data_IF_005876795768
#
_entry.id   IF_005876795768
#
_cell.length_a   1.000
_cell.length_b   1.000
_cell.length_c   1.000
_cell.angle_alpha   90.00
_cell.angle_beta   90.00
_cell.angle_gamma   90.00
#
_symmetry.space_group_name_H-M   'P 1'
#
loop_
_entity.id
_entity.type
_entity.pdbx_description
1 polymer ?
#
# COMPACT_ATOMS: atom_id res chain seq x y z
N UNK A 1 -35.33 -20.98 -9.98
CA UNK A 1 -36.09 -19.73 -10.06
C UNK A 1 -37.40 -19.61 -9.34
N UNK A 2 -37.38 -19.89 -7.75
CA UNK A 2 -38.22 -19.00 -7.07
C UNK A 2 -37.73 -18.08 -5.65
N UNK A 3 -35.98 -18.58 -5.57
CA UNK A 3 -35.63 -17.90 -4.63
C UNK A 3 -34.86 -16.43 -5.20
N UNK A 4 -35.23 -16.26 -6.51
CA UNK A 4 -34.86 -14.57 -7.17
C UNK A 4 -36.07 -14.14 -7.18
N UNK A 5 -37.38 -14.24 -6.72
CA UNK A 5 -38.68 -13.66 -6.78
C UNK A 5 -38.62 -13.16 -4.92
N UNK A 6 -38.39 -13.62 -3.75
CA UNK A 6 -38.69 -13.36 -3.01
C UNK A 6 -36.90 -12.49 -2.79
N UNK A 7 -36.48 -11.76 -3.45
CA UNK A 7 -34.81 -11.21 -3.40
C UNK A 7 -35.34 -10.14 -3.95
N UNK A 8 -36.48 -9.89 -4.91
CA UNK A 8 -36.34 -8.31 -5.78
C UNK A 8 -36.55 -7.44 -4.31
N UNK A 9 -35.84 -6.31 -4.53
CA UNK A 9 -36.20 -5.30 -3.33
C UNK A 9 -37.22 -4.60 -3.24
N UNK A 10 -38.14 -4.67 -2.78
CA UNK A 10 -39.08 -3.59 -2.72
C UNK A 10 -38.33 -2.12 -2.45
N UNK A 11 -38.82 -0.82 -3.36
CA UNK A 11 -37.76 0.40 -3.17
C UNK A 11 -37.57 0.50 -2.04
N UNK A 12 -36.27 0.66 -1.58
CA UNK A 12 -35.74 0.99 -0.70
C UNK A 12 -35.96 2.40 -0.60
N UNK A 13 -36.78 2.71 0.59
CA UNK A 13 -37.44 4.18 0.82
C UNK A 13 -35.56 4.86 1.27
N UNK A 14 -34.54 4.38 1.74
CA UNK A 14 -33.32 4.99 2.26
C UNK A 14 -32.11 4.59 1.64
N UNK A 15 -31.28 4.71 1.25
CA UNK A 15 -30.45 4.35 0.76
C UNK A 15 -29.28 3.19 2.15
N UNK A 16 -29.31 1.84 1.80
CA UNK A 16 -28.53 1.26 2.57
C UNK A 16 -26.92 1.49 3.03
N UNK A 17 -26.72 2.52 4.18
CA UNK A 17 -25.57 3.15 4.16
C UNK A 17 -24.64 1.90 5.20
N UNK A 18 -24.06 1.38 4.08
CA UNK A 18 -22.74 0.27 4.50
C UNK A 18 -21.78 0.89 5.52
N UNK A 19 -21.66 1.59 6.04
CA UNK A 19 -20.45 2.46 6.46
C UNK A 19 -19.25 2.27 5.25
N UNK A 20 -17.95 1.73 5.96
CA UNK A 20 -16.84 2.27 4.16
C UNK A 20 -17.67 1.49 2.91
N UNK A 21 -18.20 0.88 3.12
CA UNK A 21 -18.48 -0.01 1.97
C UNK A 21 -19.48 0.65 1.23
N UNK A 22 -20.35 1.62 1.40
CA UNK A 22 -21.43 2.49 0.58
C UNK A 22 -20.71 3.57 -0.35
N UNK A 23 -18.85 3.82 0.28
CA UNK A 23 -18.51 4.44 -1.09
C UNK A 23 -17.68 3.79 -2.08
N UNK A 24 -18.23 2.45 -2.08
CA UNK A 24 -17.44 1.35 -2.82
C UNK A 24 -17.93 1.71 -4.43
N UNK A 25 -16.69 2.04 -5.13
CA UNK A 25 -16.69 2.32 -6.68
C UNK A 25 -16.96 1.24 -7.60
N UNK A 26 -18.03 0.74 -8.57
CA UNK A 26 -18.80 -0.14 -8.99
C UNK A 26 -18.86 0.20 -10.49
N UNK A 27 -18.75 -1.25 -11.53
CA UNK A 27 -19.34 -0.88 -12.99
C UNK A 27 -20.81 -0.72 -13.00
N UNK A 28 -21.08 -1.59 -12.11
CA UNK A 28 -22.63 -1.47 -12.33
C UNK A 28 -23.74 -0.93 -11.32
N UNK A 29 -24.81 -0.85 -10.96
CA UNK A 29 -25.85 -0.82 -9.80
C UNK A 29 -25.72 -2.09 -9.07
N UNK A 30 -25.82 -3.08 -10.53
CA UNK A 30 -26.55 -4.23 -9.75
C UNK A 30 -25.27 -4.89 -9.00
N UNK A 31 -24.34 -4.79 -9.71
CA UNK A 31 -22.83 -5.14 -8.63
C UNK A 31 -22.41 -4.32 -7.83
N UNK A 32 -23.36 -3.36 -7.46
CA UNK A 32 -23.30 -2.67 -6.14
C UNK A 32 -24.30 -3.04 -4.91
N UNK A 33 -25.37 -3.75 -5.40
CA UNK A 33 -26.34 -4.29 -5.01
C UNK A 33 -26.16 -5.20 -4.49
N UNK A 34 -25.74 -5.95 -5.73
CA UNK A 34 -25.26 -7.24 -5.06
C UNK A 34 -23.99 -7.46 -4.08
N UNK A 35 -23.32 -6.98 -4.38
CA UNK A 35 -21.89 -6.77 -3.40
C UNK A 35 -22.93 -6.29 -1.85
N UNK A 36 -23.82 -4.78 -1.78
CA UNK A 36 -24.21 -4.80 -0.29
C UNK A 36 -25.29 -5.68 0.07
N UNK A 37 -25.50 -6.82 -0.50
CA UNK A 37 -26.28 -7.51 -0.11
C UNK A 37 -25.86 -9.05 0.37
N UNK A 38 -24.39 -9.07 -0.24
CA UNK A 38 -23.24 -9.68 0.42
C UNK A 38 -22.97 -9.70 1.62
N UNK A 39 -22.23 -8.61 1.57
CA UNK A 39 -22.08 -7.49 2.69
C UNK A 39 -22.50 -7.77 4.10
N UNK A 40 -23.96 -8.08 3.84
CA UNK A 40 -25.22 -7.84 4.82
C UNK A 40 -25.90 -6.49 4.84
N UNK A 41 -26.21 -5.39 3.64
CA UNK A 41 -26.87 -4.64 4.38
C UNK A 41 -28.10 -4.43 3.71
N UNK A 42 -28.36 -5.58 3.91
CA UNK A 42 -30.08 -5.84 3.59
C UNK A 42 -30.61 -6.71 4.64
N UNK A 43 -29.69 -7.26 5.81
CA UNK A 43 -30.00 -7.83 6.81
C UNK A 43 -31.43 -7.21 7.41
N UNK A 44 -32.15 -7.68 8.05
CA UNK A 44 -33.39 -7.12 8.80
C UNK A 44 -32.76 -6.61 10.17
N UNK A 45 -32.75 -5.55 11.38
CA UNK A 45 -31.61 -5.12 12.30
C UNK A 45 -30.31 -4.49 11.90
N UNK A 46 -29.84 -4.53 10.23
CA UNK A 46 -28.72 -3.48 10.47
C UNK A 46 -28.51 -2.39 10.86
N UNK A 47 -28.18 -2.40 12.08
CA UNK A 47 -27.34 -0.45 12.34
C UNK A 47 -26.34 -0.43 11.76
N UNK A 48 -26.41 0.50 11.26
CA UNK A 48 -25.35 1.11 10.51
C UNK A 48 -24.40 1.41 11.75
N UNK A 49 -22.81 0.83 11.45
CA UNK A 49 -22.33 1.15 12.22
C UNK A 49 -22.33 2.67 12.76
N UNK A 50 -22.08 3.40 13.65
CA UNK A 50 -21.59 4.55 13.37
C UNK A 50 -20.56 5.39 13.16
N UNK A 51 -19.80 5.32 12.37
CA UNK A 51 -18.70 5.15 12.13
C UNK A 51 -18.17 6.88 11.55
N UNK A 52 -18.04 7.81 11.97
CA UNK A 52 -17.62 9.01 12.40
C UNK A 52 -17.87 9.05 10.52
N UNK A 53 -18.79 9.91 10.79
CA UNK A 53 -19.05 10.88 8.91
C UNK A 53 -17.81 11.47 8.61
N UNK A 54 -16.62 11.14 9.00
CA UNK A 54 -15.21 12.04 8.22
C UNK A 54 -14.54 11.12 7.24
N UNK A 55 -14.53 12.28 5.89
CA UNK A 55 -13.62 11.48 4.95
C UNK A 55 -12.60 10.27 5.02
N UNK A 56 -12.51 9.65 6.12
CA UNK A 56 -11.00 8.93 6.85
C UNK A 56 -11.19 7.35 6.78
N UNK A 57 -12.68 7.08 6.28
CA UNK A 57 -13.24 6.18 5.99
C UNK A 57 -14.46 5.43 4.68
N UNK A 58 -13.80 5.96 3.96
CA UNK A 58 -13.80 5.73 2.20
C UNK A 58 -13.32 4.31 1.96
N UNK A 59 -13.84 3.63 1.18
CA UNK A 59 -13.07 2.20 0.19
C UNK A 59 -12.75 3.08 -0.65
N UNK A 60 -11.29 2.52 -1.64
CA UNK A 60 -10.55 3.10 -2.60
C UNK A 60 -11.67 3.02 -3.63
N UNK A 61 -11.32 4.28 -4.18
CA UNK A 61 -12.11 4.76 -6.04
C UNK A 61 -11.03 3.74 -6.77
N UNK A 62 -11.18 3.61 -8.14
CA UNK A 62 -10.66 2.90 -8.81
C UNK A 62 -9.61 3.61 -9.48
N UNK A 63 -9.49 5.20 -9.93
CA UNK A 63 -8.59 5.78 -9.90
C UNK A 63 -7.60 5.95 -8.80
N UNK A 64 -7.77 6.52 -7.58
CA UNK A 64 -6.50 5.93 -6.73
C UNK A 64 -6.43 4.06 -6.44
N UNK A 65 -7.17 3.25 -7.00
CA UNK A 65 -6.29 2.43 -6.73
C UNK A 65 -5.17 1.80 -8.05
N UNK A 66 -5.89 2.43 -8.88
CA UNK A 66 -4.85 2.29 -10.17
C UNK A 66 -3.41 2.92 -9.96
N UNK A 67 -3.71 4.20 -9.08
CA UNK A 67 -2.51 4.97 -8.73
C UNK A 67 -1.71 3.92 -7.85
N UNK A 68 -2.23 3.68 -6.79
CA UNK A 68 -1.47 2.87 -5.94
C UNK A 68 -0.74 1.18 -6.06
N UNK A 69 -1.07 1.09 -7.69
CA UNK A 69 -0.71 -0.04 -8.25
C UNK A 69 0.32 0.07 -8.67
N UNK A 70 -0.16 1.36 -9.32
CA UNK A 70 1.74 1.87 -10.29
C UNK A 70 2.63 1.99 -9.36
N UNK A 71 2.38 2.55 -8.24
CA UNK A 71 3.06 2.84 -6.93
C UNK A 71 3.62 1.89 -6.44
N UNK A 72 3.00 0.41 -6.21
CA UNK A 72 3.05 -0.45 -5.73
C UNK A 72 4.31 -1.53 -6.60
N UNK A 73 4.05 -1.51 -7.61
CA UNK A 73 5.05 -2.38 -9.13
C UNK A 73 6.43 -1.64 -9.00
N UNK A 74 6.37 -0.03 -9.08
CA UNK A 74 7.40 0.59 -9.05
C UNK A 74 8.31 0.72 -7.80
N UNK A 75 7.62 0.07 -6.37
CA UNK A 75 8.80 -0.09 -5.31
C UNK A 75 9.17 -1.61 -5.06
N UNK A 76 8.37 -2.74 -5.84
CA UNK A 76 8.39 -3.95 -6.43
C UNK A 76 9.85 -3.72 -7.06
N UNK A 77 9.70 -2.78 -8.35
CA UNK A 77 11.11 -2.83 -9.36
C UNK A 77 12.39 -2.72 -8.45
N UNK A 78 12.03 -1.36 -8.21
CA UNK A 78 13.12 -0.88 -6.92
C UNK A 78 13.41 -1.71 -6.22
N UNK A 79 12.85 -2.78 -5.53
CA UNK A 79 13.80 -3.58 -4.27
C UNK A 79 14.40 -5.11 -5.23
N UNK A 80 13.90 -5.58 -6.07
CA UNK A 80 14.74 -6.32 -7.16
C UNK A 80 15.61 -5.97 -7.90
N UNK A 81 15.36 -4.49 -8.30
CA UNK A 81 16.80 -3.81 -8.69
C UNK A 81 18.16 -3.46 -7.68
N UNK A 82 17.43 -3.54 -6.65
CA UNK A 82 18.55 -3.52 -5.09
C UNK A 82 18.74 -5.21 -4.82
N UNK A 83 17.76 -6.21 -5.44
CA UNK A 83 18.83 -7.77 -4.63
C UNK A 83 19.45 -7.83 -6.38
N UNK A 84 19.55 -7.46 -7.21
CA UNK A 84 20.26 -7.84 -8.21
C UNK A 84 21.69 -6.76 -8.30
N UNK A 85 21.78 -5.66 -7.78
CA UNK A 85 22.64 -4.87 -6.94
C UNK A 85 24.08 -5.79 -6.19
N UNK A 86 24.84 -6.66 -6.80
CA UNK A 86 25.42 -7.44 -5.93
C UNK A 86 26.56 -6.62 -5.44
N UNK A 87 26.80 -5.27 -5.78
CA UNK A 87 28.14 -4.23 -5.69
C UNK A 87 27.67 -3.84 -3.90
N UNK A 88 26.53 -3.49 -3.52
CA UNK A 88 25.98 -3.27 -2.51
C UNK A 88 25.52 -4.30 -1.57
N UNK A 89 25.81 -5.59 -1.71
CA UNK A 89 25.08 -6.20 -0.99
C UNK A 89 25.80 -6.37 0.87
N UNK A 90 24.82 -5.98 1.74
CA UNK A 90 24.84 -5.94 3.06
C UNK A 90 25.27 -4.21 3.02
N UNK A 91 25.26 -3.77 2.40
CA UNK A 91 25.82 -2.31 2.70
C UNK A 91 24.51 -1.46 3.68
N UNK A 92 23.31 -1.63 3.41
CA UNK A 92 22.40 -1.36 4.08
C UNK A 92 21.47 -0.13 2.91
N UNK A 93 20.05 0.47 3.34
CA UNK A 93 19.52 0.72 2.19
C UNK A 93 20.03 2.30 2.61
N UNK A 94 20.73 3.26 1.33
CA UNK A 94 21.20 4.67 1.67
C UNK A 94 22.70 4.60 1.67
N UNK A 95 23.30 3.83 2.20
CA UNK A 95 24.25 3.67 2.62
C UNK A 95 25.48 3.83 1.21
N UNK A 96 26.55 4.56 0.88
CA UNK A 96 27.38 4.71 -0.65
C UNK A 96 28.58 4.46 0.46
N UNK A 97 29.79 3.22 0.21
CA UNK A 97 30.81 3.23 0.39
C UNK A 97 31.68 4.48 0.08
N UNK A 98 32.16 5.11 0.88
CA UNK A 98 33.56 6.58 0.12
C UNK A 98 34.17 5.65 -0.56
N UNK A 99 34.69 6.75 -1.90
CA UNK A 99 36.06 5.71 -2.61
C UNK A 99 37.23 5.70 -1.54
N UNK A 100 37.57 4.08 -1.51
CA UNK A 100 39.24 3.29 -0.87
C UNK A 100 39.74 4.62 -2.19
N UNK A 101 40.38 6.02 -1.36
CA UNK A 101 41.52 6.38 -2.13
C UNK A 101 41.31 7.77 -1.23
N UNK A 102 41.70 7.88 0.21
CA UNK A 102 42.12 8.92 0.69
C UNK A 102 43.44 8.59 1.45
N UNK A 103 44.17 7.95 1.72
CA UNK A 103 44.98 7.70 2.35
C UNK A 103 45.60 6.41 2.21
N UNK A 104 47.05 6.19 1.36
CA UNK A 104 48.12 4.95 1.25
C UNK A 104 48.55 5.48 2.48
N UNK A 105 49.38 4.24 3.95
CA UNK A 105 50.78 4.16 4.50
C UNK A 105 51.23 3.58 3.85
N UNK A 106 52.57 4.04 3.28
CA UNK A 106 54.01 4.23 2.97
C UNK A 106 54.74 3.12 3.88
N UNK A 107 54.55 2.00 4.17
CA UNK A 107 55.72 0.94 5.02
C UNK A 107 56.94 1.40 5.51
N UNK A 108 57.15 1.75 4.19
CA UNK A 108 58.86 2.06 4.13
C UNK A 108 59.04 3.45 4.25
N UNK A 109 58.51 4.27 4.34
CA UNK A 109 58.68 5.34 4.86
C UNK A 109 58.81 6.17 6.27
N UNK A 110 59.80 5.93 7.05
CA UNK A 110 59.98 6.84 7.97
C UNK A 110 61.19 7.75 8.11
N UNK A 111 60.60 8.49 8.82
CA UNK A 111 60.37 10.23 9.22
C UNK A 111 61.22 10.23 10.86
N UNK A 112 61.86 8.96 10.96
CA UNK A 112 62.25 8.85 12.42
C UNK A 112 63.75 9.77 12.58
N UNK A 113 63.87 10.71 13.57
CA UNK A 113 65.08 12.01 14.07
C UNK A 113 65.62 10.62 15.20
N UNK A 114 66.73 10.37 15.06
CA UNK A 114 67.05 9.93 16.04
C UNK A 114 68.27 10.86 16.79
N UNK A 115 68.29 11.16 18.65
CA UNK A 115 68.91 11.83 19.21
C UNK A 115 69.98 11.02 19.78
N UNK A 116 71.55 11.80 19.62
CA UNK A 116 72.21 10.98 20.20
C UNK A 116 72.66 11.62 21.52
N UNK A 117 73.02 10.98 22.70
CA UNK A 117 72.82 11.33 23.83
C UNK A 117 74.22 12.15 24.31
#
# INVERSE_FOLDING_TARGET
MEIDKASQPEKPAKPATLGQWSTAQFDSSDQQQKFLRLMGGFKKGFQPAAGNGGKANMALGKDAQQQLQQGLLGEFERAQSRRLDFSNRGSGLGFTAPSKNKFSIDINSCRSVRFDD
#
